data_IF_184740962369
#
_entry.id   IF_184740962369
#
_cell.length_a   1.000
_cell.length_b   1.000
_cell.length_c   1.000
_cell.angle_alpha   90.00
_cell.angle_beta   90.00
_cell.angle_gamma   90.00
#
_symmetry.space_group_name_H-M   'P 1'
#
loop_
_entity.id
_entity.type
_entity.pdbx_description
1 polymer ?
#
# COMPACT_ATOMS: atom_id res chain seq x y z
N UNK A 1 5.25 -6.42 16.16
CA UNK A 1 5.11 -5.41 15.33
C UNK A 1 4.24 -4.19 16.57
N UNK A 2 3.30 -4.29 16.66
CA UNK A 2 2.80 -3.02 17.84
C UNK A 2 3.68 -2.62 18.86
N UNK A 3 3.96 -3.80 19.68
CA UNK A 3 4.83 -3.26 20.82
C UNK A 3 6.18 -2.46 20.39
N UNK A 4 6.87 -3.12 19.32
CA UNK A 4 7.93 -2.46 18.22
C UNK A 4 7.69 -1.16 18.45
N UNK A 5 6.78 -0.90 17.48
CA UNK A 5 6.20 0.58 17.34
C UNK A 5 5.66 1.59 18.57
N UNK A 6 5.10 0.70 19.68
CA UNK A 6 5.04 1.53 20.60
C UNK A 6 6.63 1.51 21.55
N UNK A 7 7.23 1.00 21.69
CA UNK A 7 9.02 1.21 21.87
C UNK A 7 9.36 2.34 21.48
N UNK A 8 9.59 2.76 19.61
CA UNK A 8 9.90 3.44 18.99
C UNK A 8 8.73 4.22 18.01
N UNK A 9 8.84 5.27 18.14
CA UNK A 9 7.81 5.70 17.58
C UNK A 9 8.00 6.33 15.95
N UNK A 10 9.59 6.44 16.04
CA UNK A 10 10.17 6.54 14.81
C UNK A 10 10.00 6.05 13.78
N UNK A 11 9.72 4.37 14.01
CA UNK A 11 9.38 3.33 13.25
C UNK A 11 7.80 3.89 12.43
N UNK A 12 7.04 4.15 12.82
CA UNK A 12 5.38 4.49 12.14
C UNK A 12 5.48 4.56 11.02
N UNK A 13 6.28 5.69 10.70
CA UNK A 13 6.81 6.20 9.11
C UNK A 13 7.35 5.02 8.48
N UNK A 14 7.81 4.14 9.06
CA UNK A 14 8.35 2.95 7.77
C UNK A 14 7.76 1.94 7.58
N UNK A 15 6.54 1.86 8.84
CA UNK A 15 5.66 0.81 8.88
C UNK A 15 4.55 1.62 8.10
N UNK A 16 4.27 2.26 8.05
CA UNK A 16 2.98 3.06 6.93
C UNK A 16 3.61 2.90 5.63
N UNK A 17 5.15 2.69 5.37
CA UNK A 17 5.26 3.06 4.21
C UNK A 17 5.44 1.33 2.94
N UNK A 18 6.03 1.15 4.26
CA UNK A 18 5.74 -0.82 4.08
C UNK A 18 4.56 -1.20 3.99
N UNK A 19 3.61 -1.16 4.96
CA UNK A 19 1.88 -1.52 4.46
C UNK A 19 1.30 -0.64 3.30
N UNK A 20 1.86 0.29 2.75
CA UNK A 20 1.44 0.64 1.49
C UNK A 20 2.20 0.21 0.16
N UNK A 21 3.37 -0.29 0.62
CA UNK A 21 3.96 -0.81 -0.61
C UNK A 21 3.38 -2.69 -0.84
N UNK A 22 3.46 -3.08 0.14
CA UNK A 22 2.39 -4.77 0.33
C UNK A 22 1.35 -4.71 0.40
N UNK A 23 0.55 -3.90 0.85
CA UNK A 23 -1.04 -4.47 0.88
C UNK A 23 -1.86 -2.56 0.70
N UNK A 24 -1.29 -2.33 -0.24
CA UNK A 24 -1.71 -0.67 -0.70
C UNK A 24 -3.05 -0.69 -1.22
N UNK A 25 -4.00 0.41 -0.70
CA UNK A 25 -5.45 0.15 -1.16
C UNK A 25 -5.42 0.19 -2.96
N UNK A 26 -4.50 0.80 -3.56
CA UNK A 26 -4.88 0.89 -5.11
C UNK A 26 -3.66 -0.68 -5.30
N UNK A 27 -4.74 -1.15 -6.32
CA UNK A 27 -4.12 -2.12 -7.12
C UNK A 27 -3.81 -2.36 -8.10
N UNK A 28 -4.77 -1.46 -8.97
CA UNK A 28 -4.63 -1.21 -10.54
C UNK A 28 -5.36 -0.14 -11.06
N UNK A 29 -4.64 0.84 -11.80
CA UNK A 29 -5.57 1.49 -12.80
C UNK A 29 -4.66 1.39 -14.12
N UNK A 30 -5.82 2.29 -14.91
CA UNK A 30 -5.73 2.11 -16.19
C UNK A 30 -5.19 3.19 -17.25
N UNK A 31 -4.37 3.22 -18.17
CA UNK A 31 -3.96 4.47 -19.50
C UNK A 31 -4.58 3.72 -20.65
N UNK A 32 -5.25 4.88 -21.71
CA UNK A 32 -5.50 4.51 -22.82
C UNK A 32 -4.25 4.92 -23.61
N UNK A 33 -3.61 4.32 -24.50
CA UNK A 33 -2.93 4.31 -25.44
C UNK A 33 -3.20 5.21 -26.71
N UNK A 34 -2.47 6.19 -27.24
CA UNK A 34 -2.59 7.38 -27.81
C UNK A 34 -1.77 6.79 -29.17
N UNK A 35 -0.85 6.31 -29.53
CA UNK A 35 -0.05 5.97 -30.58
C UNK A 35 0.23 4.80 -30.26
N UNK A 36 0.19 3.84 -31.25
CA UNK A 36 0.84 2.35 -31.71
C UNK A 36 2.41 2.61 -30.30
N UNK A 37 2.68 1.45 -29.50
CA UNK A 37 3.58 1.84 -28.82
C UNK A 37 4.15 -0.26 -28.27
N UNK A 38 5.45 0.06 -28.61
CA UNK A 38 6.03 -1.84 -27.69
C UNK A 38 6.37 -1.57 -26.63
N UNK A 39 6.22 -2.33 -25.49
CA UNK A 39 6.65 -2.21 -24.03
C UNK A 39 7.18 -3.83 -24.38
N UNK A 40 8.16 -4.09 -23.26
CA UNK A 40 8.35 -5.24 -23.04
C UNK A 40 8.15 -6.41 -24.16
N UNK A 41 8.38 -6.46 -24.89
CA UNK A 41 7.63 -7.04 -26.45
C UNK A 41 6.27 -7.37 -26.84
N UNK A 42 5.20 -6.54 -25.84
CA UNK A 42 4.18 -6.52 -26.17
C UNK A 42 3.75 -5.30 -27.26
N UNK A 43 3.26 -5.28 -28.12
CA UNK A 43 2.73 -4.63 -29.42
C UNK A 43 1.38 -3.77 -28.44
N UNK A 44 0.90 -2.61 -27.95
CA UNK A 44 0.19 -2.03 -27.88
C UNK A 44 -0.91 -0.71 -28.76
N UNK A 45 -1.41 -1.25 -29.20
CA UNK A 45 -2.23 -0.11 -30.12
C UNK A 45 -2.70 1.08 -29.92
N UNK A 46 -3.07 1.96 -30.49
CA UNK A 46 -3.56 3.23 -30.41
C UNK A 46 -5.08 2.92 -30.07
N UNK A 47 -6.20 3.29 -28.88
CA UNK A 47 -7.16 3.17 -28.39
C UNK A 47 -6.93 2.06 -27.28
N UNK A 48 -6.33 1.08 -27.45
CA UNK A 48 -5.88 0.28 -26.17
C UNK A 48 -6.25 0.44 -25.11
N UNK A 49 -6.39 0.04 -23.83
CA UNK A 49 -6.55 -0.05 -22.78
C UNK A 49 -5.96 -0.72 -21.84
N UNK A 50 -4.22 0.13 -21.32
CA UNK A 50 -3.90 -1.07 -20.65
C UNK A 50 -3.79 -0.85 -19.21
N UNK A 51 -3.80 -1.66 -18.63
CA UNK A 51 -3.69 -1.84 -17.05
C UNK A 51 -2.59 -1.72 -16.30
N UNK A 52 -2.56 -0.83 -15.29
CA UNK A 52 -1.24 -0.79 -14.78
C UNK A 52 -1.08 -1.70 -13.24
N UNK A 53 -0.66 -2.42 -12.72
CA UNK A 53 -0.89 -3.07 -11.33
C UNK A 53 0.12 -2.86 -10.61
N UNK A 54 0.09 -1.56 -9.80
CA UNK A 54 0.70 -1.30 -8.67
C UNK A 54 0.97 -2.17 -7.43
N UNK A 55 -0.22 -3.05 -7.50
CA UNK A 55 0.45 -3.98 -6.10
C UNK A 55 0.96 -5.03 -7.05
N UNK A 56 1.26 -5.77 -8.61
CA UNK A 56 2.15 -6.14 -8.77
C UNK A 56 3.41 -5.54 -8.54
N UNK A 57 3.17 -4.10 -9.10
CA UNK A 57 4.76 -3.41 -9.20
C UNK A 57 5.41 -3.33 -8.01
N UNK A 58 4.57 -3.15 -6.60
CA UNK A 58 4.89 -2.89 -5.27
C UNK A 58 5.69 -4.30 -4.88
N UNK A 59 5.14 -5.42 -5.22
CA UNK A 59 5.72 -7.08 -4.98
C UNK A 59 6.82 -7.87 -5.91
N UNK A 60 7.34 -7.23 -6.88
CA UNK A 60 7.83 -7.49 -7.93
C UNK A 60 9.80 -7.90 -7.14
N UNK A 61 9.81 -8.90 -7.01
CA UNK A 61 10.96 -9.44 -6.52
C UNK A 61 12.28 -8.99 -7.35
N UNK A 62 12.65 -8.05 -8.56
CA UNK A 62 13.74 -7.86 -8.97
C UNK A 62 13.52 -6.16 -8.53
N UNK A 63 12.66 -5.62 -8.02
CA UNK A 63 12.95 -4.41 -7.04
C UNK A 63 13.10 -4.57 -5.79
N UNK A 64 11.99 -5.35 -5.00
CA UNK A 64 11.87 -5.49 -3.81
C UNK A 64 12.12 -7.15 -3.72
N UNK A 65 13.59 -7.66 -2.68
CA UNK A 65 13.67 -8.38 -2.51
C UNK A 65 12.56 -8.86 -0.76
N UNK A 66 12.29 -10.65 -1.60
CA UNK A 66 11.41 -10.91 -0.57
C UNK A 66 10.05 -10.33 -0.58
N UNK A 67 9.60 -9.94 -1.56
CA UNK A 67 8.68 -9.02 -1.66
C UNK A 67 7.16 -9.24 -1.26
N UNK A 68 6.29 -10.66 -0.42
CA UNK A 68 5.66 -10.85 0.15
C UNK A 68 6.00 -10.89 2.16
N UNK A 69 7.70 -10.79 2.21
CA UNK A 69 7.64 -10.72 3.27
C UNK A 69 6.95 -8.73 3.97
N UNK A 70 6.91 -8.94 5.09
CA UNK A 70 6.56 -7.34 5.81
C UNK A 70 7.91 -7.04 6.34
N UNK A 71 9.03 -6.07 5.33
CA UNK A 71 10.23 -5.82 6.05
C UNK A 71 10.56 -3.93 6.43
N UNK A 72 10.83 -3.71 8.00
CA UNK A 72 10.71 -2.52 8.17
C UNK A 72 11.92 -1.97 7.83
N UNK A 73 11.82 -0.76 7.10
CA UNK A 73 13.16 0.22 6.61
C UNK A 73 14.10 -0.57 5.59
N UNK A 74 12.80 -0.95 4.45
CA UNK A 74 13.44 -1.18 2.90
C UNK A 74 14.12 -0.14 2.37
N UNK A 75 15.66 -0.39 1.86
CA UNK A 75 16.44 0.92 1.61
C UNK A 75 15.84 0.87 -0.06
N UNK A 76 15.01 0.95 -0.63
CA UNK A 76 14.50 1.33 -1.77
C UNK A 76 12.72 1.69 -1.45
N UNK A 77 12.73 1.74 -0.65
CA UNK A 77 11.03 2.13 -0.28
C UNK A 77 10.91 3.10 -1.32
N UNK A 78 11.05 4.17 -1.27
CA UNK A 78 10.74 5.32 -2.22
C UNK A 78 10.03 4.94 -3.30
N UNK A 79 10.49 3.32 -4.03
CA UNK A 79 10.18 2.71 -5.77
C UNK A 79 8.34 2.33 -5.42
N UNK A 80 7.75 1.92 -4.44
CA UNK A 80 6.69 2.38 -4.16
C UNK A 80 5.74 2.57 -4.76
N UNK A 81 4.98 2.28 -5.65
CA UNK A 81 4.00 2.63 -6.66
C UNK A 81 2.35 2.92 -6.43
N UNK A 82 2.21 2.82 -4.83
CA UNK A 82 0.53 2.75 -4.42
C UNK A 82 0.17 4.14 -4.77
N UNK A 83 0.64 5.30 -4.83
CA UNK A 83 0.56 6.61 -4.77
C UNK A 83 1.01 7.02 -6.00
N UNK A 84 0.92 5.95 -7.32
CA UNK A 84 1.20 6.16 -8.86
C UNK A 84 2.71 6.81 -8.53
N UNK A 85 2.67 7.67 -10.17
CA UNK A 85 4.01 8.19 -10.75
C UNK A 85 3.90 9.34 -11.77
N UNK A 86 4.86 10.08 -11.79
CA UNK A 86 4.61 11.12 -12.97
C UNK A 86 3.53 12.31 -12.46
N UNK A 87 3.21 12.73 -13.61
CA UNK A 87 2.50 13.84 -13.30
C UNK A 87 0.80 13.70 -12.81
N UNK A 88 0.32 12.33 -12.40
CA UNK A 88 -1.07 12.44 -11.70
C UNK A 88 -0.64 11.14 -10.77
N UNK A 89 0.95 11.59 -9.87
CA UNK A 89 1.05 11.22 -8.76
C UNK A 89 0.42 12.13 -7.60
N UNK A 90 -0.27 10.98 -6.42
CA UNK A 90 -0.86 11.37 -5.92
C UNK A 90 -1.15 12.32 -4.76
N UNK A 91 -2.02 13.74 -5.21
CA UNK A 91 -1.66 14.40 -4.74
C UNK A 91 -2.24 14.86 -2.81
N UNK A 92 -2.90 13.71 -2.82
CA UNK A 92 -3.40 13.42 -1.32
C UNK A 92 -2.14 12.77 -0.84
N UNK A 93 -1.08 12.39 -1.26
CA UNK A 93 -0.42 11.34 -0.68
C UNK A 93 0.33 12.07 0.54
N UNK A 94 0.65 13.29 0.65
CA UNK A 94 1.16 13.81 2.24
C UNK A 94 -0.19 13.98 2.82
N UNK A 95 -1.29 13.92 2.79
CA UNK A 95 -2.38 13.44 3.96
C UNK A 95 -2.51 12.52 4.29
N UNK A 96 -2.87 11.67 3.10
CA UNK A 96 -3.14 10.21 3.68
C UNK A 96 -1.78 9.62 4.73
N UNK A 97 -0.93 9.90 3.92
CA UNK A 97 0.49 9.46 5.31
C UNK A 97 0.37 10.32 6.71
N UNK A 98 0.16 11.30 6.61
CA UNK A 98 -0.40 12.46 8.12
C UNK A 98 -1.14 11.33 9.08
N UNK A 99 -2.79 11.43 8.21
CA UNK A 99 -3.57 10.32 8.95
C UNK A 99 -3.78 9.33 9.36
N UNK A 100 -2.76 8.92 8.89
CA UNK A 100 -2.37 7.04 9.25
C UNK A 100 -1.34 7.12 10.17
N UNK A 101 -0.56 8.34 10.60
CA UNK A 101 0.67 8.45 11.55
C UNK A 101 -0.30 8.61 12.22
N UNK A 102 -1.43 9.79 12.31
CA UNK A 102 -2.17 10.50 13.37
C UNK A 102 -2.55 9.59 14.35
N UNK A 103 -3.31 8.23 13.29
CA UNK A 103 -4.60 7.26 13.71
C UNK A 103 -3.73 6.22 14.33
N UNK A 104 -2.49 6.00 13.66
CA UNK A 104 -1.48 4.73 14.58
C UNK A 104 -1.06 5.27 16.03
N UNK A 105 -0.38 6.45 15.73
CA UNK A 105 0.31 6.78 17.23
C UNK A 105 -0.58 7.19 18.16
N UNK A 106 -2.45 7.53 18.35
CA UNK A 106 -3.28 7.85 18.78
C UNK A 106 -3.32 6.17 19.32
N UNK A 107 -3.91 5.12 18.63
CA UNK A 107 -4.04 3.94 19.25
C UNK A 107 -2.79 3.49 19.96
N UNK A 108 -1.37 3.63 19.65
CA UNK A 108 -0.56 3.16 20.39
C UNK A 108 0.10 4.27 21.44
N UNK A 109 -0.73 5.56 21.84
CA UNK A 109 -0.83 6.35 22.94
C UNK A 109 -2.00 5.68 23.85
N UNK A 110 -3.08 5.34 23.44
CA UNK A 110 -4.17 4.59 24.63
C UNK A 110 -3.64 3.33 25.08
N UNK A 111 -3.69 2.35 24.19
CA UNK A 111 -4.12 0.95 24.49
C UNK A 111 -2.55 0.48 24.17
N UNK A 112 -2.20 -1.09 25.16
CA UNK A 112 -1.40 -1.69 25.30
C UNK A 112 -0.70 -2.43 24.23
N UNK A 113 -2.14 -3.09 23.41
CA UNK A 113 -1.84 -4.07 22.42
C UNK A 113 -3.76 -3.99 21.73
N UNK A 114 -3.51 -4.65 20.74
CA UNK A 114 -4.66 -4.67 19.75
C UNK A 114 -4.76 -6.38 19.67
N UNK A 115 -5.67 -7.06 19.54
CA UNK A 115 -6.26 -8.34 19.75
C UNK A 115 -7.10 -8.73 18.67
N UNK A 116 -6.87 -9.52 18.11
CA UNK A 116 -7.91 -10.10 16.80
C UNK A 116 -9.33 -10.33 17.50
N UNK A 117 -10.95 -10.16 17.25
CA UNK A 117 -11.82 -10.24 17.96
C UNK A 117 -12.48 -11.06 17.05
N UNK A 118 -12.32 -11.57 15.53
CA UNK A 118 -13.22 -12.51 14.48
C UNK A 118 -12.24 -12.27 13.78
N UNK A 119 -13.16 -13.23 12.00
CA UNK A 119 -12.50 -12.85 10.77
C UNK A 119 -12.71 -11.65 10.24
N UNK A 120 -11.46 -11.11 9.43
CA UNK A 120 -11.35 -9.95 8.71
C UNK A 120 -11.91 -10.35 7.30
N UNK A 121 -13.22 -9.89 7.09
CA UNK A 121 -13.41 -9.72 5.36
C UNK A 121 -12.78 -8.91 4.23
N UNK A 122 -12.20 -9.56 3.75
CA UNK A 122 -12.03 -8.86 2.37
C UNK A 122 -13.09 -8.42 1.91
N UNK A 123 -13.37 -6.53 1.48
CA UNK A 123 -13.87 -6.02 0.15
C UNK A 123 -14.37 -6.82 -0.58
N UNK A 124 -15.28 -6.58 -1.24
CA UNK A 124 -16.05 -7.15 -2.66
C UNK A 124 -16.49 -6.16 -3.11
N UNK A 125 -15.75 -4.59 -3.21
CA UNK A 125 -16.14 -3.47 -3.72
C UNK A 125 -15.29 -2.96 -5.24
N UNK A 126 -15.11 -4.20 -5.48
CA UNK A 126 -14.13 -3.96 -7.04
C UNK A 126 -12.90 -4.50 -7.24
N UNK A 127 -12.31 -4.66 -8.49
CA UNK A 127 -10.57 -5.05 -9.10
C UNK A 127 -9.90 -3.96 -8.67
N UNK A 128 -10.33 -2.77 -8.63
CA UNK A 128 -9.43 -1.47 -8.03
C UNK A 128 -8.43 -1.63 -7.25
N UNK A 129 -9.35 -1.72 -5.60
CA UNK A 129 -9.17 -1.55 -4.67
C UNK A 129 -8.76 -2.63 -3.84
N UNK A 130 -7.81 -2.67 -2.79
CA UNK A 130 -7.72 -3.45 -1.51
C UNK A 130 -8.15 -3.14 -0.37
N UNK A 131 -8.60 -3.53 0.56
CA UNK A 131 -9.22 -3.45 1.69
C UNK A 131 -10.31 -4.82 2.65
N UNK A 132 -10.34 -4.28 3.68
CA UNK A 132 -11.49 -5.00 4.81
C UNK A 132 -12.51 -4.62 4.58
N UNK A 133 -13.94 -5.10 4.35
CA UNK A 133 -15.03 -4.94 4.75
C UNK A 133 -15.30 -4.99 6.37
N UNK A 134 -14.59 -5.55 6.95
CA UNK A 134 -14.55 -6.04 8.31
C UNK A 134 -13.55 -6.21 8.82
N UNK A 135 -12.67 -5.73 9.82
CA UNK A 135 -11.59 -5.79 10.85
C UNK A 135 -12.09 -5.90 12.32
N UNK A 136 -12.35 -6.98 13.00
CA UNK A 136 -12.59 -7.06 14.37
C UNK A 136 -11.75 -7.13 15.08
N UNK A 137 -11.28 -6.23 15.74
CA UNK A 137 -10.79 -5.84 16.80
C UNK A 137 -10.77 -5.71 18.10
N UNK A 138 -10.33 -6.22 19.62
CA UNK A 138 -10.22 -5.55 20.78
C UNK A 138 -8.61 -4.82 21.46
N UNK A 139 -9.29 -3.44 21.84
CA UNK A 139 -8.41 -2.69 22.02
C UNK A 139 -8.17 -2.79 23.37
N UNK A 140 -7.14 -3.22 23.85
CA UNK A 140 -6.49 -3.44 25.11
C UNK A 140 -5.82 -2.30 25.66
N UNK A 141 -6.55 -1.81 27.11
CA UNK A 141 -5.55 -0.59 27.24
C UNK A 141 -4.64 -1.17 28.45
#
# INVERSE_FOLDING_TARGET
MYATLRTDRSLVRAFIEESLRRDGPVQRLHRVCTQDYELGGAQIREGDWVAIFHASANRDPAVFERPDEFILKRPNMIKQATFGHGIHHCMGAGIARNEAAQMINSLLNRYSRLESAGERVRQRGGLLNYGLETCPVNLVV
#
